data_IF_419128836114
#
_entry.id   IF_419128836114
#
_cell.length_a   1.000
_cell.length_b   1.000
_cell.length_c   1.000
_cell.angle_alpha   90.00
_cell.angle_beta   90.00
_cell.angle_gamma   90.00
#
_symmetry.space_group_name_H-M   'P 1'
#
loop_
_entity.id
_entity.type
_entity.pdbx_description
1 polymer ?
#
# COMPACT_ATOMS: atom_id res chain seq x y z
N UNK A 1 59.62 22.72 -18.41
CA UNK A 1 58.43 23.34 -18.39
C UNK A 1 57.64 22.42 -17.39
N UNK A 2 57.81 22.67 -16.17
CA UNK A 2 56.76 22.47 -15.06
C UNK A 2 55.69 23.08 -15.19
N UNK A 3 54.51 21.72 -15.20
CA UNK A 3 53.10 22.55 -14.95
C UNK A 3 52.71 22.45 -13.21
N UNK A 4 51.84 23.62 -12.73
CA UNK A 4 51.31 23.72 -11.31
C UNK A 4 49.78 22.96 -10.73
N UNK A 5 50.38 22.31 -9.90
CA UNK A 5 49.56 21.51 -8.78
C UNK A 5 48.50 22.43 -8.35
N UNK A 6 47.29 22.17 -8.74
CA UNK A 6 46.35 23.16 -8.18
C UNK A 6 45.85 22.49 -6.60
N UNK A 7 45.73 23.04 -5.53
CA UNK A 7 45.41 22.99 -4.53
C UNK A 7 43.76 23.65 -4.37
N UNK A 8 42.85 22.54 -3.88
CA UNK A 8 41.45 22.46 -3.47
C UNK A 8 41.40 22.81 -2.39
N UNK A 9 41.11 24.12 -1.90
CA UNK A 9 40.40 24.42 -0.38
C UNK A 9 39.14 24.42 -0.37
N UNK A 10 38.91 23.36 0.05
CA UNK A 10 37.44 23.18 0.91
C UNK A 10 37.74 22.81 2.30
N UNK A 11 37.33 23.50 3.78
CA UNK A 11 36.48 24.14 3.63
C UNK A 11 34.87 23.41 4.51
N UNK A 12 35.49 22.10 5.10
CA UNK A 12 34.03 21.57 5.97
C UNK A 12 34.33 22.05 7.06
N UNK A 13 33.13 23.14 7.81
CA UNK A 13 32.60 23.92 8.57
C UNK A 13 31.48 22.96 10.05
N UNK A 14 32.55 21.73 10.69
CA UNK A 14 31.41 20.78 11.65
C UNK A 14 30.93 22.01 12.47
N UNK A 15 30.33 21.68 12.24
CA UNK A 15 28.63 21.93 13.29
C UNK A 15 28.99 21.33 14.33
N UNK A 16 29.31 21.39 15.55
CA UNK A 16 28.99 20.23 17.27
C UNK A 16 27.49 20.47 17.62
N UNK A 17 26.47 19.84 17.80
CA UNK A 17 25.40 19.49 18.62
C UNK A 17 25.16 17.93 18.90
N UNK A 18 25.79 18.17 20.05
CA UNK A 18 25.52 16.97 21.10
C UNK A 18 24.35 16.02 21.04
N UNK A 19 24.52 14.40 20.83
CA UNK A 19 24.47 13.52 22.47
C UNK A 19 23.95 14.11 22.78
N UNK A 20 22.69 13.09 22.96
CA UNK A 20 22.08 12.73 24.83
C UNK A 20 21.39 11.52 24.04
N UNK A 21 21.37 10.60 25.18
CA UNK A 21 20.74 9.16 25.05
C UNK A 21 20.41 7.90 24.19
N UNK A 22 21.20 7.10 24.44
CA UNK A 22 21.39 6.08 24.15
C UNK A 22 21.89 4.36 25.41
N UNK A 23 21.46 3.54 26.12
CA UNK A 23 22.54 3.28 26.39
C UNK A 23 23.14 2.12 25.58
N UNK A 24 24.25 2.14 25.97
CA UNK A 24 25.36 0.74 25.60
C UNK A 24 24.60 -0.79 25.54
N UNK A 25 24.75 -1.08 24.24
CA UNK A 25 25.01 -2.44 23.88
C UNK A 25 26.11 -2.83 23.11
N UNK A 26 27.47 -3.06 23.67
CA UNK A 26 28.12 -3.33 22.92
C UNK A 26 27.92 -4.57 22.04
N UNK A 27 27.82 -4.60 20.85
CA UNK A 27 28.19 -5.26 19.57
C UNK A 27 29.46 -5.23 19.24
N UNK A 28 30.63 -5.89 19.13
CA UNK A 28 31.74 -6.33 18.80
C UNK A 28 31.38 -6.34 16.76
N UNK A 29 31.25 -5.77 15.90
CA UNK A 29 31.28 -6.28 14.74
C UNK A 29 32.59 -5.08 13.95
N UNK A 30 33.12 -5.81 13.74
CA UNK A 30 34.39 -6.04 12.84
C UNK A 30 34.25 -5.58 11.53
N UNK A 31 34.45 -4.28 10.93
CA UNK A 31 35.57 -3.75 9.93
C UNK A 31 34.78 -4.83 8.29
N UNK A 32 34.36 -4.18 8.08
CA UNK A 32 34.14 -3.91 6.18
C UNK A 32 32.99 -2.74 6.03
N UNK A 33 34.14 -1.99 5.11
CA UNK A 33 33.88 -0.74 4.51
C UNK A 33 35.04 -0.07 3.93
N UNK A 34 35.16 -0.60 3.31
CA UNK A 34 36.33 -0.17 1.73
C UNK A 34 35.79 -0.40 0.53
N UNK A 35 36.02 0.42 -0.34
CA UNK A 35 35.61 -0.19 -1.53
C UNK A 35 34.44 -0.73 -1.89
N UNK A 36 33.56 0.09 -2.89
CA UNK A 36 32.64 0.37 -4.22
C UNK A 36 32.24 1.84 -4.22
N UNK A 37 33.72 1.90 -4.95
CA UNK A 37 33.59 3.79 -5.47
C UNK A 37 33.90 4.18 -6.35
N UNK A 38 33.83 3.21 -7.60
CA UNK A 38 34.36 3.97 -8.94
C UNK A 38 33.76 2.47 -10.12
N UNK A 39 32.71 2.51 -10.80
CA UNK A 39 32.74 1.62 -11.93
C UNK A 39 31.32 2.05 -12.74
N UNK A 40 31.13 3.74 -12.50
CA UNK A 40 29.47 3.70 -13.51
C UNK A 40 29.95 5.38 -13.80
N UNK A 41 30.98 5.23 -14.96
CA UNK A 41 29.71 6.10 -16.22
C UNK A 41 30.21 5.50 -17.36
N UNK A 42 29.78 4.70 -18.17
CA UNK A 42 30.49 4.17 -19.21
C UNK A 42 29.19 2.92 -20.09
N UNK A 43 27.67 3.04 -19.83
CA UNK A 43 26.23 2.46 -20.14
C UNK A 43 25.73 3.73 -21.31
N UNK A 44 26.04 4.59 -21.36
CA UNK A 44 24.66 5.83 -21.75
C UNK A 44 25.55 6.22 -22.94
N UNK A 45 26.07 5.13 -23.64
CA UNK A 45 26.19 6.03 -24.94
C UNK A 45 26.85 5.21 -26.41
N UNK A 46 25.71 3.77 -25.89
CA UNK A 46 25.68 2.55 -27.12
C UNK A 46 24.00 2.46 -27.51
N UNK A 47 23.47 3.85 -27.41
CA UNK A 47 21.78 3.62 -27.90
C UNK A 47 21.21 4.84 -28.46
N UNK A 48 22.09 5.75 -29.81
CA UNK A 48 21.96 6.50 -30.25
C UNK A 48 21.71 6.54 -31.74
N UNK A 49 22.27 5.13 -32.43
CA UNK A 49 22.28 5.15 -33.98
C UNK A 49 21.81 3.85 -34.03
N UNK A 50 19.84 3.67 -34.50
CA UNK A 50 19.28 2.89 -35.47
C UNK A 50 18.16 2.92 -35.30
N UNK A 51 17.35 4.15 -35.00
CA UNK A 51 15.45 4.90 -35.46
C UNK A 51 15.83 4.99 -36.96
N UNK A 52 15.59 4.17 -37.81
CA UNK A 52 15.79 4.79 -39.58
C UNK A 52 13.54 4.45 -39.33
N UNK A 53 13.44 5.57 -39.92
CA UNK A 53 11.85 6.07 -40.22
C UNK A 53 11.16 5.31 -40.88
N UNK A 54 10.56 4.45 -41.08
CA UNK A 54 9.70 3.43 -41.95
C UNK A 54 8.25 4.30 -42.43
N UNK A 55 8.04 4.43 -43.46
CA UNK A 55 6.65 4.97 -43.93
C UNK A 55 5.49 4.49 -43.25
N UNK A 56 4.54 5.61 -42.98
CA UNK A 56 3.33 4.68 -42.93
C UNK A 56 2.72 4.32 -43.50
N UNK A 57 2.18 3.29 -43.53
CA UNK A 57 1.09 2.81 -43.99
C UNK A 57 0.22 3.25 -44.39
N UNK A 58 -0.81 4.10 -45.39
CA UNK A 58 -1.73 4.72 -45.51
C UNK A 58 -3.29 3.75 -45.25
N UNK A 59 -3.82 3.73 -44.21
CA UNK A 59 -4.96 3.53 -43.90
C UNK A 59 -6.24 4.25 -44.85
N UNK A 60 -6.30 3.74 -46.17
CA UNK A 60 -7.55 3.28 -46.96
C UNK A 60 -8.42 3.22 -46.45
N UNK A 61 -9.64 4.31 -45.66
CA UNK A 61 -10.92 3.85 -45.88
C UNK A 61 -11.40 2.79 -45.20
N UNK A 62 -11.58 3.16 -44.03
CA UNK A 62 -12.50 3.00 -43.14
C UNK A 62 -14.17 1.50 -43.38
N UNK A 63 -14.42 0.59 -43.63
CA UNK A 63 -15.81 0.30 -44.18
C UNK A 63 -16.83 0.80 -43.35
N UNK A 64 -18.09 1.36 -43.66
CA UNK A 64 -18.89 1.80 -43.64
C UNK A 64 -19.28 0.81 -42.04
N UNK A 65 -19.23 1.32 -40.96
CA UNK A 65 -19.41 0.36 -39.89
C UNK A 65 -21.19 0.59 -39.99
N UNK A 66 -21.73 -0.94 -39.68
CA UNK A 66 -23.34 -1.09 -39.77
C UNK A 66 -24.25 0.45 -38.62
N UNK A 67 -24.96 0.80 -38.61
CA UNK A 67 -25.71 1.51 -37.60
C UNK A 67 -25.74 0.73 -36.67
N UNK A 68 -24.96 0.35 -35.68
CA UNK A 68 -25.02 -0.49 -34.25
C UNK A 68 -25.97 0.34 -33.36
N UNK A 69 -27.23 0.36 -33.56
CA UNK A 69 -28.27 0.70 -32.57
C UNK A 69 -28.17 -0.71 -31.01
N UNK A 70 -27.92 0.70 -29.96
CA UNK A 70 -27.45 -0.26 -28.72
C UNK A 70 -28.49 -0.45 -28.24
N UNK A 71 -28.22 -2.01 -28.08
CA UNK A 71 -29.13 -3.14 -27.46
C UNK A 71 -29.03 -2.71 -25.88
N UNK A 72 -30.14 -2.65 -25.30
CA UNK A 72 -30.01 -2.38 -24.18
C UNK A 72 -29.46 -3.72 -23.08
N UNK A 73 -28.30 -3.82 -22.57
CA UNK A 73 -27.73 -5.16 -22.04
C UNK A 73 -28.90 -5.97 -21.29
N UNK A 74 -29.80 -7.00 -22.26
CA UNK A 74 -30.42 -8.08 -21.29
C UNK A 74 -29.79 -8.95 -20.41
N UNK A 75 -29.72 -8.80 -19.07
CA UNK A 75 -28.68 -9.35 -17.77
C UNK A 75 -29.33 -11.09 -18.17
N UNK A 76 -28.03 -11.99 -18.66
CA UNK A 76 -28.51 -13.77 -18.66
C UNK A 76 -29.33 -14.32 -17.41
N UNK A 77 -29.17 -13.05 -16.32
CA UNK A 77 -30.15 -13.54 -15.18
C UNK A 77 -31.42 -13.44 -15.01
N UNK A 78 -31.57 -12.31 -15.64
CA UNK A 78 -33.42 -12.02 -16.35
C UNK A 78 -34.26 -13.24 -15.95
N UNK A 79 -33.76 -14.27 -17.10
CA UNK A 79 -34.46 -15.51 -16.77
C UNK A 79 -34.36 -16.57 -15.56
N UNK A 80 -33.68 -16.29 -14.74
CA UNK A 80 -34.02 -16.53 -13.85
C UNK A 80 -34.78 -16.46 -12.05
N UNK A 81 -35.57 -16.36 -12.24
CA UNK A 81 -36.36 -15.22 -11.39
C UNK A 81 -36.21 -16.09 -10.05
N UNK A 82 -35.85 -17.04 -9.83
CA UNK A 82 -34.95 -17.52 -8.04
C UNK A 82 -34.16 -16.96 -7.65
N UNK A 83 -32.97 -16.80 -8.50
CA UNK A 83 -31.78 -16.04 -7.94
C UNK A 83 -32.10 -14.15 -7.63
N UNK A 84 -33.17 -13.69 -8.42
CA UNK A 84 -33.70 -12.01 -8.12
C UNK A 84 -34.31 -11.97 -6.73
N UNK A 85 -34.67 -12.72 -6.06
CA UNK A 85 -35.29 -12.71 -4.42
C UNK A 85 -34.56 -12.64 -3.72
N UNK A 86 -32.82 -12.86 -3.68
CA UNK A 86 -32.16 -12.73 -2.64
C UNK A 86 -31.20 -11.37 -3.25
N UNK A 87 -31.35 -10.36 -4.34
CA UNK A 87 -30.40 -9.51 -4.34
C UNK A 87 -31.17 -8.51 -4.61
N UNK A 88 -32.40 -8.38 -4.10
CA UNK A 88 -32.95 -7.05 -3.75
C UNK A 88 -32.71 -6.16 -2.48
N UNK A 89 -31.56 -5.82 -2.67
CA UNK A 89 -31.42 -4.59 -0.82
C UNK A 89 -32.24 -3.95 -0.56
N UNK A 90 -32.99 -3.99 0.61
CA UNK A 90 -33.86 -3.25 1.30
C UNK A 90 -34.03 -2.00 0.61
N UNK A 91 -34.82 -1.58 0.15
CA UNK A 91 -35.41 -0.57 -0.32
C UNK A 91 -36.14 0.52 0.62
N UNK A 92 -34.92 0.63 1.61
CA UNK A 92 -35.48 2.33 2.64
C UNK A 92 -36.64 3.17 2.05
N UNK A 93 -37.74 2.63 1.91
CA UNK A 93 -38.87 3.40 1.61
C UNK A 93 -39.00 4.82 2.86
N UNK A 94 -38.44 5.81 2.60
CA UNK A 94 -38.75 7.51 3.24
C UNK A 94 -40.07 7.40 3.22
N UNK A 95 -40.63 6.97 4.74
CA UNK A 95 -41.43 8.23 5.52
C UNK A 95 -42.23 7.44 6.80
N UNK A 96 -42.26 8.58 7.66
CA UNK A 96 -43.12 8.91 8.43
C UNK A 96 -43.62 7.31 9.65
N UNK A 97 -42.75 7.66 10.80
CA UNK A 97 -43.19 7.81 12.49
C UNK A 97 -42.57 7.27 13.24
N UNK A 98 -42.02 7.86 14.18
CA UNK A 98 -41.55 7.68 15.51
C UNK A 98 -42.49 7.36 16.73
N UNK A 99 -42.72 6.60 17.61
CA UNK A 99 -41.56 6.72 18.59
C UNK A 99 -41.39 5.09 19.40
N UNK A 100 -40.08 5.42 19.94
CA UNK A 100 -39.48 4.44 21.33
C UNK A 100 -39.56 3.03 21.35
N UNK A 101 -38.40 2.96 21.74
CA UNK A 101 -37.97 1.64 22.97
C UNK A 101 -37.95 0.08 23.06
N UNK A 102 -36.73 -0.52 23.05
CA UNK A 102 -36.48 -1.68 23.54
C UNK A 102 -36.25 -2.81 22.61
N UNK A 103 -35.11 -3.34 23.40
CA UNK A 103 -33.90 -4.59 23.47
C UNK A 103 -34.02 -5.13 22.11
N UNK A 104 -32.79 -5.39 22.58
CA UNK A 104 -31.89 -6.87 21.81
C UNK A 104 -31.70 -7.24 20.56
N UNK A 105 -30.31 -7.32 20.50
CA UNK A 105 -29.19 -8.68 19.84
C UNK A 105 -29.98 -9.18 18.86
N UNK A 106 -29.90 -9.43 17.49
CA UNK A 106 -29.26 -10.53 16.76
C UNK A 106 -28.75 -10.56 15.38
N UNK A 107 -27.24 -10.08 15.09
CA UNK A 107 -26.57 -11.43 14.46
C UNK A 107 -27.32 -11.92 13.52
N UNK A 108 -25.97 -11.28 12.30
CA UNK A 108 -25.98 -10.99 11.14
C UNK A 108 -24.72 -11.14 10.56
N UNK A 109 -23.48 -11.95 10.58
CA UNK A 109 -23.22 -13.63 10.28
C UNK A 109 -22.49 -13.94 8.75
N UNK A 110 -21.20 -13.20 9.73
CA UNK A 110 -20.33 -13.48 8.72
C UNK A 110 -18.92 -13.58 9.85
N UNK A 111 -19.36 -14.87 10.51
CA UNK A 111 -18.08 -15.42 11.48
C UNK A 111 -16.92 -16.25 10.56
N UNK A 112 -16.22 -15.72 9.87
CA UNK A 112 -14.71 -16.10 9.90
C UNK A 112 -14.50 -17.15 10.71
N UNK A 113 -14.14 -18.47 10.40
CA UNK A 113 -14.06 -19.59 11.16
C UNK A 113 -12.90 -19.40 11.93
N UNK A 114 -12.86 -18.81 13.15
CA UNK A 114 -11.38 -19.02 14.68
C UNK A 114 -10.90 -20.48 14.15
N UNK A 115 -9.77 -20.84 13.45
CA UNK A 115 -8.93 -22.32 13.79
C UNK A 115 -8.65 -21.30 15.08
N UNK A 116 -8.83 -21.83 15.70
CA UNK A 116 -8.21 -21.80 17.31
C UNK A 116 -6.85 -23.28 17.71
N UNK A 117 -6.05 -22.74 16.83
CA UNK A 117 -5.09 -23.32 17.48
C UNK A 117 -4.49 -22.44 18.97
N UNK A 118 -4.19 -23.39 20.18
CA UNK A 118 -3.99 -23.02 21.52
C UNK A 118 -2.73 -22.58 21.50
N UNK A 119 -2.78 -21.20 21.39
CA UNK A 119 -1.53 -20.68 22.01
C UNK A 119 -1.65 -19.69 22.83
N UNK A 120 -2.06 -20.36 24.39
CA UNK A 120 -1.40 -19.89 25.73
C UNK A 120 -1.15 -18.22 25.61
N UNK A 121 -2.37 -17.52 26.25
CA UNK A 121 -2.59 -16.48 27.75
C UNK A 121 -1.40 -15.61 27.01
N UNK A 122 -1.28 -14.65 26.05
CA UNK A 122 -1.20 -13.56 25.74
C UNK A 122 -1.90 -12.60 25.33
N UNK A 123 -2.26 -11.67 25.91
CA UNK A 123 -3.57 -10.44 25.21
C UNK A 123 -3.22 -10.37 23.51
N UNK A 124 -3.59 -11.15 22.81
CA UNK A 124 -3.40 -11.35 21.37
C UNK A 124 -3.62 -10.10 20.75
N UNK A 125 -3.23 -9.01 20.34
CA UNK A 125 -3.84 -7.94 19.77
C UNK A 125 -4.31 -8.13 18.45
N UNK A 126 -5.77 -8.20 18.51
CA UNK A 126 -6.19 -8.41 17.24
C UNK A 126 -5.87 -7.10 16.14
N UNK A 127 -5.28 -7.91 14.93
CA UNK A 127 -5.00 -7.09 13.87
C UNK A 127 -5.82 -6.32 13.20
N UNK A 128 -6.00 -4.76 13.09
CA UNK A 128 -7.29 -4.27 12.50
C UNK A 128 -7.34 -4.73 10.94
N UNK A 129 -8.27 -4.56 10.19
CA UNK A 129 -8.60 -5.11 8.91
C UNK A 129 -7.71 -3.73 8.20
N UNK A 130 -6.69 -4.10 7.46
CA UNK A 130 -6.32 -2.75 6.66
C UNK A 130 -6.38 -2.79 5.07
N UNK A 131 -7.58 -3.24 5.07
CA UNK A 131 -8.09 -3.49 3.60
C UNK A 131 -8.58 -2.10 3.11
N UNK A 132 -9.28 -1.38 4.09
CA UNK A 132 -9.55 -0.28 3.75
C UNK A 132 -8.66 0.89 3.45
N UNK A 133 -7.34 0.54 4.40
CA UNK A 133 -6.10 1.49 3.95
C UNK A 133 -5.63 1.28 3.02
N UNK A 134 -5.44 0.23 2.66
CA UNK A 134 -5.03 -0.51 0.79
C UNK A 134 -5.84 0.28 -0.07
N UNK A 135 -7.26 -0.26 -0.29
CA UNK A 135 -8.32 0.70 -1.12
C UNK A 135 -7.57 2.33 -1.01
N UNK A 136 -7.87 2.90 0.25
CA UNK A 136 -7.67 4.22 -0.32
C UNK A 136 -6.45 4.85 -0.46
N UNK A 137 -5.75 4.35 -0.25
CA UNK A 137 -4.34 4.37 -0.87
C UNK A 137 -4.17 4.04 -2.62
N UNK A 138 -5.06 3.16 -2.99
CA UNK A 138 -5.35 2.63 -4.55
C UNK A 138 -5.95 3.86 -5.22
N UNK A 139 -6.84 4.80 -3.96
CA UNK A 139 -7.94 5.39 -4.70
C UNK A 139 -7.46 6.61 -5.09
N UNK A 140 -6.08 6.75 -4.19
CA UNK A 140 -5.42 8.53 -4.29
C UNK A 140 -4.57 8.49 -5.80
N UNK A 141 -4.06 7.20 -6.07
CA UNK A 141 -3.58 7.07 -7.68
C UNK A 141 -4.24 7.09 -8.29
N UNK A 142 -5.95 6.80 -8.04
CA UNK A 142 -6.71 6.97 -9.41
C UNK A 142 -7.27 8.56 -9.19
N UNK A 143 -6.99 9.45 -9.97
CA UNK A 143 -7.20 11.07 -10.48
C UNK A 143 -8.47 10.60 -10.92
N UNK A 144 -9.59 11.32 -9.80
CA UNK A 144 -11.11 11.51 -9.80
C UNK A 144 -11.62 12.35 -11.00
N UNK A 145 -10.31 13.02 -11.21
CA UNK A 145 -10.52 13.85 -12.66
C UNK A 145 -10.71 13.12 -14.49
N UNK A 146 -9.77 12.17 -13.79
CA UNK A 146 -9.68 10.79 -15.00
C UNK A 146 -10.59 9.79 -14.95
N UNK A 147 -10.90 9.48 -16.12
CA UNK A 147 -11.60 8.63 -16.81
C UNK A 147 -10.96 6.51 -16.89
N UNK A 148 -11.45 6.06 -16.53
CA UNK A 148 -11.00 4.58 -17.08
C UNK A 148 -11.34 4.41 -18.42
N UNK A 149 -9.94 3.77 -18.73
CA UNK A 149 -9.82 3.51 -20.37
C UNK A 149 -10.81 2.08 -20.68
N UNK A 150 -11.60 3.27 -21.89
CA UNK A 150 -12.50 1.82 -22.20
C UNK A 150 -12.09 0.69 -23.18
N UNK A 151 -10.86 0.78 -22.96
CA UNK A 151 -10.83 -0.35 -23.94
C UNK A 151 -10.30 -1.71 -22.90
N UNK A 152 -10.10 -1.23 -21.51
CA UNK A 152 -9.41 -2.00 -20.45
C UNK A 152 -10.79 -2.29 -19.93
N UNK A 153 -11.97 -1.77 -19.88
CA UNK A 153 -13.58 -2.08 -19.23
C UNK A 153 -14.53 -2.72 -20.24
N UNK A 154 -14.54 -4.07 -20.14
CA UNK A 154 -14.76 -4.70 -18.68
C UNK A 154 -14.14 -6.39 -18.76
N UNK A 155 -12.68 -5.51 -18.96
CA UNK A 155 -10.90 -6.50 -18.83
C UNK A 155 -11.00 -7.71 -19.68
N UNK A 156 -10.25 -7.13 -20.98
CA UNK A 156 -9.73 -8.12 -22.11
C UNK A 156 -9.04 -7.01 -22.90
N UNK A 157 -8.99 -5.76 -22.90
CA UNK A 157 -8.09 -4.99 -23.94
C UNK A 157 -6.91 -4.52 -23.35
N UNK A 158 -6.05 -4.73 -23.63
CA UNK A 158 -4.61 -3.70 -23.72
C UNK A 158 -4.67 -2.79 -24.60
N UNK A 159 -4.84 -1.22 -23.81
CA UNK A 159 -4.66 -0.18 -24.67
C UNK A 159 -3.19 -0.25 -25.43
N UNK A 160 -2.93 0.44 -26.25
CA UNK A 160 -1.87 0.29 -27.02
C UNK A 160 -1.32 1.49 -27.60
N UNK A 161 -2.01 2.53 -26.81
CA UNK A 161 -1.73 4.21 -26.74
C UNK A 161 -0.78 4.99 -25.95
N UNK A 162 0.33 4.85 -26.16
CA UNK A 162 1.49 5.71 -25.07
C UNK A 162 0.98 6.78 -24.69
N UNK A 163 0.21 7.51 -25.14
CA UNK A 163 -0.07 8.97 -25.15
C UNK A 163 -1.98 9.16 -24.50
N UNK A 164 -2.52 8.05 -24.23
CA UNK A 164 -3.67 7.94 -23.77
C UNK A 164 -4.14 8.91 -22.26
N UNK A 165 -4.92 9.50 -22.31
CA UNK A 165 -5.00 10.27 -21.05
C UNK A 165 -6.36 9.59 -19.82
N UNK A 166 -6.52 8.55 -20.59
CA UNK A 166 -7.37 7.76 -19.52
C UNK A 166 -6.19 7.03 -18.26
N UNK A 167 -6.54 6.31 -17.26
CA UNK A 167 -6.82 5.76 -16.51
C UNK A 167 -6.47 4.00 -16.65
N UNK A 168 -5.35 3.73 -16.96
CA UNK A 168 -4.84 2.38 -17.22
C UNK A 168 -4.68 1.40 -15.97
N UNK A 169 -5.33 0.80 -15.29
CA UNK A 169 -5.21 -0.41 -14.21
C UNK A 169 -4.08 -1.49 -14.60
N UNK A 170 -3.83 -1.49 -16.00
CA UNK A 170 -2.48 -2.69 -16.25
C UNK A 170 -1.06 -1.61 -16.02
N UNK A 171 -1.45 -0.13 -16.14
CA UNK A 171 -0.26 0.51 -15.56
C UNK A 171 -0.31 1.28 -14.75
N UNK A 172 -1.20 1.33 -13.24
CA UNK A 172 -1.29 1.47 -12.50
C UNK A 172 0.02 -0.07 -11.12
N UNK A 173 0.37 0.28 -10.38
CA UNK A 173 1.48 -0.12 -9.39
C UNK A 173 0.50 -1.07 -8.65
N UNK A 174 -0.38 -1.71 -9.30
CA UNK A 174 -1.18 -2.60 -8.78
C UNK A 174 -1.21 -3.65 -9.49
N UNK A 175 -0.17 -3.92 -10.61
CA UNK A 175 0.20 -5.12 -11.17
C UNK A 175 -0.29 -6.46 -10.54
N UNK A 176 -0.29 -7.13 -11.08
CA UNK A 176 -0.81 -8.72 -10.46
C UNK A 176 0.55 -9.67 -9.73
N UNK A 177 1.96 -9.13 -10.13
CA UNK A 177 2.94 -9.19 -9.09
C UNK A 177 3.00 -8.64 -7.44
N UNK A 178 1.78 -8.65 -6.85
CA UNK A 178 2.34 -8.70 -5.48
C UNK A 178 2.81 -7.04 -4.89
N UNK A 179 3.13 -6.50 -5.73
CA UNK A 179 3.33 -5.45 -4.99
C UNK A 179 2.56 -3.93 -5.12
N UNK A 180 1.36 -3.97 -4.31
CA UNK A 180 -0.06 -3.11 -4.66
C UNK A 180 0.59 -1.84 -3.64
N UNK A 181 1.28 -0.92 -4.58
CA UNK A 181 1.51 0.85 -3.69
C UNK A 181 1.34 0.51 -2.15
N UNK A 182 2.61 0.51 -1.73
CA UNK A 182 1.95 0.50 -0.06
C UNK A 182 1.74 1.67 0.23
N UNK A 183 0.91 1.54 1.51
CA UNK A 183 0.72 2.90 1.95
C UNK A 183 2.08 3.22 2.91
N UNK A 184 2.33 4.96 3.08
CA UNK A 184 3.42 5.23 3.80
C UNK A 184 3.16 4.85 5.00
N UNK A 185 4.20 4.91 5.72
CA UNK A 185 4.37 4.54 7.53
C UNK A 185 3.29 5.59 8.27
N UNK A 186 3.42 6.82 7.63
CA UNK A 186 2.59 8.04 8.20
C UNK A 186 1.43 7.74 7.85
N UNK A 187 0.78 7.41 6.31
CA UNK A 187 -0.55 7.12 6.76
C UNK A 187 -1.43 5.99 7.60
N UNK A 188 -0.07 4.69 7.56
CA UNK A 188 -0.53 3.42 8.28
C UNK A 188 -0.48 3.79 9.60
N UNK A 189 0.28 4.68 10.00
CA UNK A 189 0.36 5.22 12.03
C UNK A 189 -1.13 6.13 11.94
N UNK A 190 -1.17 6.59 11.26
CA UNK A 190 -2.37 7.53 11.68
C UNK A 190 -3.72 6.94 11.36
N UNK A 191 -3.77 5.59 10.21
CA UNK A 191 -5.14 4.57 10.47
C UNK A 191 -4.63 4.05 11.77
N UNK A 192 -4.14 3.51 11.69
CA UNK A 192 -3.38 2.50 12.83
C UNK A 192 -4.01 3.15 14.33
N UNK A 193 -3.75 4.22 14.99
CA UNK A 193 -4.14 5.26 15.42
C UNK A 193 -5.79 5.30 15.72
N UNK A 194 -6.60 5.39 14.73
CA UNK A 194 -7.93 5.57 14.65
C UNK A 194 -8.85 4.03 15.15
N UNK A 195 -8.06 2.83 14.37
CA UNK A 195 -8.58 1.56 14.26
C UNK A 195 -8.57 1.07 15.61
N UNK A 196 -6.72 0.92 16.40
CA UNK A 196 -6.40 0.75 17.82
C UNK A 196 -7.58 0.90 19.06
N UNK A 197 -8.10 0.14 19.84
CA UNK A 197 -8.92 0.55 21.04
C UNK A 197 -7.44 1.37 22.00
N UNK A 198 -8.54 2.37 22.40
CA UNK A 198 -8.43 3.79 23.55
C UNK A 198 -7.29 2.93 24.34
N UNK A 199 -7.95 2.23 25.33
CA UNK A 199 -7.01 1.28 26.53
C UNK A 199 -5.75 1.00 25.84
N UNK A 200 -5.53 0.39 24.84
CA UNK A 200 -4.27 0.20 24.47
C UNK A 200 -3.27 1.01 23.77
N UNK A 201 -4.04 2.03 23.20
CA UNK A 201 -3.06 3.46 23.22
C UNK A 201 -2.84 3.95 24.41
N UNK A 202 -3.68 3.84 24.96
CA UNK A 202 -2.98 5.02 26.78
C UNK A 202 -1.85 3.92 26.68
N UNK A 203 -2.43 2.61 27.41
CA UNK A 203 -1.09 1.47 28.26
C UNK A 203 -0.52 1.58 27.43
N UNK A 204 0.30 1.73 25.65
CA UNK A 204 1.26 1.15 25.68
C UNK A 204 1.95 2.73 25.08
N UNK A 205 1.28 3.99 25.58
CA UNK A 205 1.78 5.43 25.15
C UNK A 205 2.04 5.59 23.66
N UNK A 206 0.78 4.95 22.89
CA UNK A 206 0.96 5.27 21.42
C UNK A 206 0.70 5.93 21.09
N UNK A 207 1.96 6.93 20.09
CA UNK A 207 1.60 8.12 19.44
C UNK A 207 2.28 7.88 17.72
N UNK A 208 1.49 8.73 17.40
CA UNK A 208 1.80 8.45 15.87
C UNK A 208 3.52 8.53 15.24
N UNK A 209 4.32 9.74 15.64
CA UNK A 209 5.77 9.40 16.32
C UNK A 209 6.37 7.94 16.51
N UNK A 210 5.74 7.43 17.02
CA UNK A 210 6.24 5.94 17.97
C UNK A 210 5.79 5.24 17.41
N UNK A 211 4.73 5.12 16.74
CA UNK A 211 4.27 3.97 15.45
C UNK A 211 4.89 4.04 14.17
N UNK A 212 5.65 5.14 13.93
CA UNK A 212 6.37 5.49 12.62
C UNK A 212 7.54 4.78 12.82
N UNK A 213 7.73 5.27 13.87
CA UNK A 213 9.36 4.75 14.79
C UNK A 213 9.66 3.25 14.33
N UNK A 214 8.21 2.30 15.15
CA UNK A 214 8.21 0.64 15.21
C UNK A 214 8.16 0.37 13.60
N UNK A 215 7.19 1.14 12.77
CA UNK A 215 7.26 0.68 11.63
C UNK A 215 8.98 0.77 10.59
N UNK A 216 9.23 1.76 11.03
CA UNK A 216 10.22 2.08 10.39
C UNK A 216 11.85 0.97 10.38
N UNK A 217 11.43 0.79 11.76
CA UNK A 217 12.40 -0.77 12.91
C UNK A 217 11.76 -1.65 12.54
N UNK A 218 10.86 -1.85 11.99
CA UNK A 218 10.69 -3.35 11.69
C UNK A 218 11.06 -3.27 10.43
N UNK A 219 10.59 -2.23 9.01
CA UNK A 219 11.50 -2.42 7.64
C UNK A 219 12.77 -2.19 7.80
N UNK A 220 13.66 -1.99 8.67
CA UNK A 220 14.84 -1.62 8.65
C UNK A 220 15.35 -3.06 9.30
N UNK A 221 14.54 -3.86 10.15
CA UNK A 221 15.34 -5.22 10.63
C UNK A 221 14.99 -5.90 9.69
N UNK A 222 14.01 -6.07 9.10
CA UNK A 222 13.60 -7.13 7.88
C UNK A 222 14.41 -7.24 6.69
N UNK A 223 15.16 -8.34 6.04
CA UNK A 223 15.61 -7.86 4.84
C UNK A 223 14.13 -7.70 4.00
N UNK A 224 14.39 -6.69 3.30
CA UNK A 224 13.61 -5.46 2.72
C UNK A 224 12.59 -6.31 1.81
N UNK A 225 12.70 -8.03 1.24
CA UNK A 225 12.11 -8.33 0.41
C UNK A 225 10.88 -9.70 0.93
N UNK A 226 11.47 -10.17 2.18
CA UNK A 226 10.39 -11.20 3.01
C UNK A 226 9.53 -11.04 3.76
N UNK A 227 8.89 -9.48 4.20
CA UNK A 227 8.08 -9.81 5.22
C UNK A 227 6.54 -8.96 4.13
N UNK A 228 5.30 -9.71 4.07
CA UNK A 228 4.28 -9.07 3.99
C UNK A 228 3.59 -7.60 4.70
N UNK A 229 3.49 -6.93 3.69
CA UNK A 229 3.11 -5.17 4.66
C UNK A 229 2.44 -5.57 6.34
N UNK A 230 1.01 -6.47 6.07
CA UNK A 230 0.28 -6.96 7.49
C UNK A 230 1.41 -7.27 8.19
N UNK A 231 2.48 -8.15 8.44
CA UNK A 231 3.16 -8.91 9.23
C UNK A 231 4.23 -8.04 9.45
N UNK A 232 4.91 -6.74 8.88
CA UNK A 232 5.26 -6.09 9.24
C UNK A 232 4.96 -4.77 10.17
N UNK A 233 3.31 -4.91 9.96
CA UNK A 233 2.39 -3.90 10.77
C UNK A 233 2.57 -4.79 12.24
N UNK A 234 2.09 -6.15 11.65
CA UNK A 234 2.30 -6.93 13.43
C UNK A 234 3.24 -7.19 14.01
N UNK A 235 4.22 -6.89 13.69
CA UNK A 235 5.50 -7.05 14.37
C UNK A 235 6.08 -4.98 14.91
N UNK A 236 5.43 -4.03 14.41
CA UNK A 236 5.61 -2.73 14.60
C UNK A 236 4.48 -2.70 15.96
N UNK A 237 3.05 -3.69 16.05
CA UNK A 237 2.34 -3.06 17.75
C UNK A 237 3.11 -4.20 18.13
N UNK A 238 3.88 -5.53 18.23
CA UNK A 238 4.78 -5.91 19.01
C UNK A 238 5.82 -5.01 20.12
N UNK A 239 6.44 -4.01 19.18
CA UNK A 239 7.88 -3.68 19.57
C UNK A 239 6.98 -2.27 20.57
N UNK A 240 5.75 -1.83 19.70
CA UNK A 240 5.15 -0.96 21.14
C UNK A 240 4.96 -1.34 22.23
N UNK A 241 4.70 -2.89 22.12
CA UNK A 241 3.87 -3.53 23.44
C UNK A 241 5.24 -3.52 24.77
N UNK A 242 5.20 -3.38 26.21
CA UNK A 242 5.90 -3.14 26.82
C UNK A 242 6.79 -4.51 27.16
N UNK A 243 7.84 -4.36 27.71
CA UNK A 243 8.07 -5.69 27.95
C UNK A 243 7.76 -6.52 29.28
N UNK A 244 7.52 -7.90 29.49
CA UNK A 244 6.63 -7.97 30.30
C UNK A 244 7.04 -8.12 31.72
N UNK A 245 6.39 -7.43 33.23
CA UNK A 245 7.00 -7.01 33.96
C UNK A 245 8.02 -8.06 35.03
N UNK A 246 9.25 -7.89 35.07
CA UNK A 246 10.12 -8.75 35.65
C UNK A 246 9.73 -9.29 37.24
N UNK A 247 9.89 -10.41 37.44
CA UNK A 247 9.42 -11.00 38.50
C UNK A 247 10.13 -10.53 39.62
N UNK A 248 9.58 -9.50 40.67
CA UNK A 248 10.61 -9.18 41.82
C UNK A 248 11.05 -10.75 42.48
N UNK A 249 12.40 -10.95 42.73
CA UNK A 249 12.98 -12.10 43.30
C UNK A 249 13.11 -11.37 44.74
N UNK A 250 11.91 -11.98 45.85
CA UNK A 250 12.46 -11.22 47.44
C UNK A 250 13.05 -11.98 47.79
#
# INVERSE_FOLDING_TARGET
MPMPLSRCRHGCVLLPWLNLFYPRRRFLASRWIADVGCLIPLIFQVLQDEYLFEPEPSFDSAPNSPDLSFQPYQSTLSSYPLLRAQVTPPRLLASDALPSDFFTEDNNGFRSTLVSDAYSHLPTLVLPDLQPLKLATVMKYLDPSKRLCQYEVPGGGVCRDEGCDDVHLTRLPMGIDEEVAEPSDQETANFLLGAVPFEWQARNNATVGKMIAALTLVRQSASLMTLSFEERVRRALLVLEPPPPVPKTS
#
